data_IF_032009429725
#
_entry.id   IF_032009429725
#
_cell.length_a   1.000
_cell.length_b   1.000
_cell.length_c   1.000
_cell.angle_alpha   90.00
_cell.angle_beta   90.00
_cell.angle_gamma   90.00
#
_symmetry.space_group_name_H-M   'P 1'
#
loop_
_entity.id
_entity.type
_entity.pdbx_description
1 polymer ?
#
# COMPACT_ATOMS: atom_id res chain seq x y z
N UNK A 1 -1.00 -5.01 -36.80
CA UNK A 1 -2.06 -6.02 -37.38
C UNK A 1 -2.48 -6.20 -35.85
N UNK A 2 -4.24 -5.62 -35.97
CA UNK A 2 -4.74 -5.31 -35.10
C UNK A 2 -5.05 -7.19 -34.50
N UNK A 3 -4.53 -7.34 -32.93
CA UNK A 3 -5.14 -8.73 -32.67
C UNK A 3 -7.14 -8.48 -32.59
N UNK A 4 -7.15 -9.88 -33.01
CA UNK A 4 -8.87 -10.51 -32.44
C UNK A 4 -9.15 -9.74 -31.28
N UNK A 5 -9.97 -9.11 -30.39
CA UNK A 5 -10.24 -9.02 -28.98
C UNK A 5 -10.63 -10.07 -28.75
N UNK A 6 -11.17 -11.38 -29.60
CA UNK A 6 -12.48 -12.59 -28.81
C UNK A 6 -10.89 -13.65 -28.38
N UNK A 7 -9.89 -13.12 -29.48
CA UNK A 7 -8.90 -14.23 -28.88
C UNK A 7 -9.09 -15.07 -27.39
N UNK A 8 -8.99 -14.24 -26.58
CA UNK A 8 -9.34 -14.96 -25.31
C UNK A 8 -10.14 -16.00 -24.88
N UNK A 9 -11.48 -15.81 -25.36
CA UNK A 9 -12.48 -17.45 -25.60
C UNK A 9 -11.74 -18.64 -25.97
N UNK A 10 -10.71 -18.64 -26.36
CA UNK A 10 -9.82 -19.73 -26.79
C UNK A 10 -8.88 -19.89 -26.18
N UNK A 11 -8.27 -19.54 -25.04
CA UNK A 11 -7.74 -18.97 -23.72
C UNK A 11 -8.04 -20.63 -22.63
N UNK A 12 -7.70 -21.53 -22.92
CA UNK A 12 -8.12 -22.26 -21.92
C UNK A 12 -6.87 -21.96 -20.68
N UNK A 13 -7.64 -21.41 -19.24
CA UNK A 13 -7.14 -21.08 -18.01
C UNK A 13 -7.05 -22.45 -17.36
N UNK A 14 -5.92 -22.68 -16.33
CA UNK A 14 -5.33 -23.60 -16.16
C UNK A 14 -5.97 -23.94 -14.23
N UNK A 15 -6.15 -24.25 -13.04
CA UNK A 15 -6.30 -24.51 -12.25
C UNK A 15 -4.83 -24.19 -11.63
N UNK A 16 -3.85 -24.69 -12.37
CA UNK A 16 -2.67 -24.24 -11.96
C UNK A 16 -2.34 -23.14 -11.58
N UNK A 17 -2.49 -22.20 -12.71
CA UNK A 17 -2.22 -20.44 -12.98
C UNK A 17 -3.46 -19.60 -12.06
N UNK A 18 -4.76 -20.31 -11.86
CA UNK A 18 -5.31 -19.37 -10.93
C UNK A 18 -4.69 -19.73 -9.72
N UNK A 19 -4.10 -21.28 -8.95
CA UNK A 19 -3.68 -21.15 -7.72
C UNK A 19 -2.29 -20.95 -7.52
N UNK A 20 -1.33 -20.45 -8.71
CA UNK A 20 -0.13 -19.78 -8.15
C UNK A 20 -0.45 -18.29 -8.18
N UNK A 21 -1.60 -17.66 -8.71
CA UNK A 21 -1.99 -16.06 -8.74
C UNK A 21 -2.10 -16.11 -7.30
N UNK A 22 -3.37 -16.86 -6.82
CA UNK A 22 -3.80 -16.72 -5.11
C UNK A 22 -2.13 -16.46 -4.33
N UNK A 23 -1.78 -18.16 -5.12
CA UNK A 23 -0.63 -18.17 -3.58
C UNK A 23 0.38 -16.52 -3.31
N UNK A 24 0.65 -16.37 -5.22
CA UNK A 24 1.22 -15.04 -5.26
C UNK A 24 0.78 -14.27 -4.15
N UNK A 25 -0.50 -13.82 -4.16
CA UNK A 25 -1.23 -12.26 -3.37
C UNK A 25 -0.80 -13.27 -1.79
N UNK A 26 -1.34 -14.27 -1.61
CA UNK A 26 -0.98 -14.95 -0.17
C UNK A 26 0.69 -14.84 0.04
N UNK A 27 1.46 -15.09 -0.40
CA UNK A 27 2.86 -14.64 0.18
C UNK A 27 3.07 -13.21 0.16
N UNK A 28 2.74 -12.33 -1.20
CA UNK A 28 3.49 -10.98 -0.94
C UNK A 28 2.61 -10.14 0.25
N UNK A 29 0.95 -10.75 0.59
CA UNK A 29 0.84 -10.17 1.80
C UNK A 29 0.78 -10.63 3.11
N UNK A 30 1.79 -12.07 3.21
CA UNK A 30 2.44 -12.34 4.09
C UNK A 30 1.26 -13.00 5.14
N UNK A 31 0.46 -13.44 4.43
CA UNK A 31 -1.35 -14.57 4.52
C UNK A 31 -0.43 -15.99 5.21
N UNK A 32 0.45 -15.88 6.31
CA UNK A 32 1.27 -16.88 6.27
C UNK A 32 0.33 -18.91 6.49
N UNK A 33 -0.41 -18.35 7.84
CA UNK A 33 -1.57 -19.20 8.07
C UNK A 33 -2.39 -20.00 6.74
N UNK A 34 -2.58 -18.77 5.98
CA UNK A 34 -3.77 -18.71 5.04
C UNK A 34 -2.85 -19.99 3.52
N UNK A 35 -1.37 -19.27 3.34
CA UNK A 35 -0.40 -19.94 2.65
C UNK A 35 -0.54 -21.57 3.06
N UNK A 36 0.07 -21.75 4.23
CA UNK A 36 -0.07 -23.40 4.57
C UNK A 36 -1.36 -23.88 3.88
N UNK A 37 -2.29 -23.67 4.44
CA UNK A 37 -3.68 -24.31 4.45
C UNK A 37 -3.34 -24.48 3.02
N UNK A 38 -3.57 -23.48 2.04
CA UNK A 38 -4.29 -23.27 0.47
C UNK A 38 -2.90 -24.35 0.41
N UNK A 39 -1.78 -24.82 0.58
CA UNK A 39 -0.97 -25.10 -0.10
C UNK A 39 -1.31 -26.72 0.03
N UNK A 40 -1.69 -26.74 1.35
CA UNK A 40 -1.76 -28.39 2.13
C UNK A 40 -3.21 -28.77 0.76
N UNK A 41 -4.36 -28.02 0.39
CA UNK A 41 -5.95 -28.62 0.12
C UNK A 41 -5.64 -28.31 -1.84
N UNK A 42 -4.44 -27.48 -2.22
CA UNK A 42 -4.43 -27.50 -3.51
C UNK A 42 -2.77 -28.29 -4.15
N UNK A 43 -2.10 -29.11 -3.16
CA UNK A 43 -1.12 -30.04 -3.25
C UNK A 43 0.39 -28.94 -4.24
N UNK A 44 0.11 -27.98 -4.39
CA UNK A 44 1.19 -26.79 -4.44
C UNK A 44 2.82 -27.73 -3.91
N UNK A 45 3.52 -27.35 -4.57
CA UNK A 45 5.16 -27.75 -4.42
C UNK A 45 5.41 -26.16 -3.60
N UNK A 46 6.03 -25.95 -2.28
CA UNK A 46 6.89 -24.90 -1.25
C UNK A 46 7.90 -24.70 -2.13
N UNK A 47 7.86 -23.84 -2.14
CA UNK A 47 9.15 -22.59 -1.83
C UNK A 47 9.88 -22.17 -0.96
N UNK A 48 10.62 -23.26 -0.41
CA UNK A 48 10.92 -23.06 1.48
C UNK A 48 11.62 -21.91 1.42
N UNK A 49 12.19 -21.06 0.46
CA UNK A 49 13.23 -19.89 0.59
C UNK A 49 12.23 -18.54 0.72
N UNK A 50 10.85 -18.57 0.47
CA UNK A 50 9.90 -17.94 0.39
C UNK A 50 9.22 -17.78 1.85
N UNK A 51 9.45 -18.59 3.04
CA UNK A 51 8.43 -18.48 4.27
C UNK A 51 9.33 -17.76 5.35
N UNK A 52 10.74 -18.13 5.42
CA UNK A 52 11.30 -17.05 6.50
C UNK A 52 11.91 -15.75 5.68
N UNK A 53 11.78 -14.66 4.30
CA UNK A 53 11.84 -13.92 3.73
C UNK A 53 10.24 -13.43 4.25
N UNK A 54 9.17 -13.90 3.80
CA UNK A 54 8.13 -13.49 4.16
C UNK A 54 7.82 -12.99 6.03
N UNK A 55 8.13 -14.33 6.87
CA UNK A 55 8.12 -13.94 8.05
C UNK A 55 8.44 -12.63 9.05
N UNK A 56 10.08 -12.49 8.24
CA UNK A 56 10.85 -10.97 8.72
C UNK A 56 9.45 -9.89 8.10
N UNK A 57 9.43 -9.90 6.56
CA UNK A 57 8.58 -9.19 5.92
C UNK A 57 6.90 -8.53 6.92
N UNK A 58 6.57 -9.86 7.41
CA UNK A 58 5.12 -9.75 8.06
C UNK A 58 5.63 -8.95 9.35
N UNK A 59 6.46 -9.44 10.56
CA UNK A 59 6.66 -8.57 11.12
C UNK A 59 7.15 -7.02 11.14
N UNK A 60 7.97 -6.43 10.17
CA UNK A 60 7.88 -5.88 9.44
C UNK A 60 6.82 -4.28 9.45
N UNK A 61 5.65 -5.41 8.64
CA UNK A 61 4.37 -5.08 7.62
C UNK A 61 3.64 -4.15 9.35
N UNK A 62 3.13 -5.52 10.50
CA UNK A 62 2.47 -5.44 11.76
C UNK A 62 3.21 -4.12 12.11
N UNK A 63 4.08 -3.99 12.78
CA UNK A 63 4.76 -3.11 13.39
C UNK A 63 4.56 -1.27 12.82
N UNK A 64 4.62 -1.57 11.04
CA UNK A 64 3.87 -0.33 10.59
C UNK A 64 2.59 -0.14 10.64
N UNK A 65 1.83 -0.71 10.51
CA UNK A 65 0.04 -0.64 10.69
C UNK A 65 -0.05 -0.55 12.02
N UNK A 66 0.28 -1.13 13.27
CA UNK A 66 0.36 -0.51 14.79
C UNK A 66 0.22 0.52 15.17
N UNK A 67 1.36 1.43 13.91
CA UNK A 67 1.81 2.33 14.60
C UNK A 67 3.45 2.81 15.53
N UNK A 68 3.56 0.95 15.49
CA UNK A 68 4.94 1.27 16.10
C UNK A 68 6.26 1.81 14.90
N UNK A 69 6.33 2.73 14.16
CA UNK A 69 6.77 2.69 13.36
C UNK A 69 8.10 2.99 13.35
N UNK A 70 8.88 3.28 14.19
CA UNK A 70 10.28 3.55 14.84
C UNK A 70 10.67 1.69 14.89
N UNK A 71 10.15 0.85 15.45
CA UNK A 71 10.44 -0.75 15.19
C UNK A 71 10.53 -0.96 13.76
N UNK A 72 9.76 -0.68 13.04
CA UNK A 72 9.28 -1.53 11.51
C UNK A 72 10.86 -0.43 10.64
N UNK A 73 10.95 0.55 11.12
CA UNK A 73 12.33 0.93 10.17
C UNK A 73 13.26 0.56 11.01
N UNK A 74 13.44 0.53 11.97
CA UNK A 74 14.94 -0.93 12.70
C UNK A 74 14.89 -1.74 11.75
N UNK A 75 13.52 -2.74 12.23
CA UNK A 75 13.71 -4.11 11.19
C UNK A 75 13.74 -3.85 9.72
N UNK A 76 13.49 -2.65 9.22
CA UNK A 76 13.79 -2.28 8.15
C UNK A 76 15.03 -2.49 7.52
N UNK A 77 16.11 -1.54 8.00
CA UNK A 77 17.37 -1.21 8.00
C UNK A 77 18.35 -2.58 7.92
N UNK A 78 17.68 -3.49 8.79
CA UNK A 78 18.12 -4.51 9.25
C UNK A 78 17.95 -5.47 8.16
N UNK A 79 16.74 -5.75 7.47
CA UNK A 79 16.48 -6.31 5.95
C UNK A 79 16.97 -5.57 4.97
N UNK A 80 16.66 -4.80 4.54
CA UNK A 80 17.17 -3.80 3.62
C UNK A 80 18.15 -2.63 3.89
N UNK A 81 19.21 -2.99 4.19
CA UNK A 81 20.09 -1.66 4.53
C UNK A 81 19.95 -0.62 3.07
N UNK A 82 19.98 0.71 3.71
CA UNK A 82 19.76 2.20 2.91
C UNK A 82 18.87 2.17 2.10
N UNK A 83 17.68 1.25 2.70
CA UNK A 83 16.10 1.22 1.63
C UNK A 83 15.40 2.49 2.08
N UNK A 84 15.59 3.48 3.49
CA UNK A 84 14.77 4.42 3.85
C UNK A 84 15.49 5.56 3.54
N UNK A 85 16.65 5.31 3.19
CA UNK A 85 17.65 6.42 2.39
C UNK A 85 17.39 6.59 0.90
N UNK A 86 17.21 5.50 0.15
CA UNK A 86 17.46 5.71 -1.56
C UNK A 86 15.41 6.01 -1.35
N UNK A 87 14.35 5.60 -0.59
CA UNK A 87 13.11 6.11 -0.47
C UNK A 87 12.61 7.00 0.93
N UNK A 88 13.31 8.64 -0.08
CA UNK A 88 12.72 9.18 1.50
C UNK A 88 11.04 9.76 1.49
N UNK A 89 10.28 9.13 0.71
CA UNK A 89 8.74 9.42 0.84
C UNK A 89 8.46 8.59 2.05
N UNK A 90 8.88 7.12 1.25
CA UNK A 90 8.23 5.93 2.79
C UNK A 90 8.74 6.55 3.86
N UNK A 91 10.57 6.91 3.94
CA UNK A 91 11.10 7.15 5.64
C UNK A 91 10.35 8.54 6.22
N UNK A 92 9.59 9.64 5.74
CA UNK A 92 8.85 10.59 5.92
C UNK A 92 7.63 9.60 6.27
N UNK A 93 6.96 9.15 5.73
CA UNK A 93 5.42 8.35 5.68
C UNK A 93 5.71 7.66 7.40
N UNK A 94 6.73 6.67 7.78
CA UNK A 94 6.87 6.49 8.78
C UNK A 94 6.80 6.97 10.11
N UNK A 95 7.87 8.10 9.86
CA UNK A 95 8.18 8.81 10.96
C UNK A 95 6.66 10.12 11.07
N UNK A 96 6.23 10.08 10.54
CA UNK A 96 4.94 10.28 10.50
C UNK A 96 3.77 10.18 11.31
N UNK A 97 3.73 8.63 10.99
CA UNK A 97 2.99 7.40 12.01
C UNK A 97 3.46 7.48 13.00
N UNK A 98 4.65 7.33 13.44
CA UNK A 98 5.55 7.39 15.12
C UNK A 98 4.99 8.87 15.55
N UNK A 99 5.03 9.92 15.21
CA UNK A 99 4.15 11.53 15.25
C UNK A 99 3.15 11.48 15.88
N UNK A 100 2.31 10.96 14.77
CA UNK A 100 0.61 10.68 15.02
C UNK A 100 0.52 10.11 16.05
N UNK A 101 1.07 9.07 16.23
CA UNK A 101 1.06 7.92 17.73
C UNK A 101 1.39 8.42 18.89
N UNK A 102 2.64 9.66 18.83
CA UNK A 102 2.55 10.50 19.99
C UNK A 102 1.50 11.55 20.28
N UNK A 103 1.00 12.19 19.32
CA UNK A 103 -0.10 13.46 19.34
C UNK A 103 -1.57 12.50 19.55
N UNK A 104 -1.53 11.33 19.00
CA UNK A 104 -2.95 10.64 19.79
C UNK A 104 -2.73 10.35 21.02
N UNK A 105 -1.47 9.94 21.93
CA UNK A 105 -1.17 9.89 22.94
C UNK A 105 -1.26 10.57 24.04
N UNK A 106 -1.60 11.95 23.70
CA UNK A 106 -1.64 12.87 24.08
C UNK A 106 0.19 13.87 24.45
N UNK A 107 1.19 13.38 24.28
CA UNK A 107 2.79 13.65 24.43
C UNK A 107 2.92 14.72 23.51
N UNK A 108 2.48 15.69 23.63
CA UNK A 108 2.72 17.14 22.74
C UNK A 108 4.06 17.29 22.87
N UNK A 109 4.59 17.57 24.18
CA UNK A 109 6.33 17.41 24.07
C UNK A 109 6.92 16.49 23.64
N UNK A 110 6.89 15.61 23.55
CA UNK A 110 7.49 13.94 22.85
C UNK A 110 7.37 14.30 21.19
N UNK A 111 6.20 14.76 21.29
CA UNK A 111 5.92 14.91 19.53
C UNK A 111 6.43 16.14 18.96
N UNK A 112 6.93 17.05 19.64
CA UNK A 112 7.20 18.58 18.73
C UNK A 112 8.89 17.96 19.06
N UNK A 113 9.73 17.32 20.12
CA UNK A 113 10.90 16.95 20.47
C UNK A 113 11.30 15.94 19.31
N UNK A 114 10.25 14.90 18.71
CA UNK A 114 10.37 14.06 17.65
C UNK A 114 10.48 14.80 16.64
N UNK A 115 9.52 15.91 16.17
CA UNK A 115 9.66 16.34 14.55
C UNK A 115 10.46 17.24 15.05
N UNK A 116 10.72 18.12 15.74
CA UNK A 116 12.66 18.96 15.16
C UNK A 116 13.38 18.07 15.22
N UNK A 117 13.69 16.80 15.82
CA UNK A 117 14.46 15.87 15.30
C UNK A 117 15.14 15.33 14.30
N UNK A 118 13.72 15.03 13.69
CA UNK A 118 13.14 13.58 13.03
C UNK A 118 13.04 14.13 11.43
N UNK A 119 11.88 14.84 11.61
CA UNK A 119 11.54 15.76 10.36
C UNK A 119 11.78 16.98 9.85
N UNK A 120 12.70 17.94 10.84
CA UNK A 120 13.26 19.44 10.18
C UNK A 120 14.08 18.72 8.94
N UNK A 121 14.87 17.40 9.07
CA UNK A 121 15.93 17.39 7.32
C UNK A 121 14.94 17.27 6.24
N UNK A 122 13.35 16.92 6.28
CA UNK A 122 12.56 17.06 5.37
C UNK A 122 11.83 18.76 5.19
N UNK A 123 11.89 19.66 6.10
CA UNK A 123 11.40 21.08 5.59
C UNK A 123 11.91 21.63 4.39
N UNK A 124 13.12 21.21 4.13
CA UNK A 124 13.89 21.62 2.81
C UNK A 124 13.15 21.50 1.58
N UNK A 125 12.31 20.80 1.61
CA UNK A 125 11.39 20.16 0.55
C UNK A 125 10.03 20.28 0.61
N UNK A 126 9.19 21.30 -0.51
CA UNK A 126 8.05 21.94 -0.11
C UNK A 126 6.80 20.87 -0.30
N UNK A 127 7.04 19.64 -0.92
CA UNK A 127 5.69 18.26 -0.32
C UNK A 127 6.19 17.76 1.21
N UNK A 128 7.16 17.88 1.00
CA UNK A 128 7.15 17.56 2.86
C UNK A 128 6.63 18.43 4.10
N UNK A 129 6.80 19.85 3.35
CA UNK A 129 6.49 21.09 4.20
C UNK A 129 4.86 21.02 4.44
N UNK A 130 4.15 21.07 3.11
CA UNK A 130 2.85 20.97 3.13
C UNK A 130 2.37 19.47 4.03
N UNK A 131 2.80 18.45 3.83
CA UNK A 131 2.47 17.18 4.28
C UNK A 131 2.57 17.55 6.02
N UNK A 132 3.94 17.97 6.55
CA UNK A 132 4.65 18.45 7.61
C UNK A 132 3.11 19.06 8.28
N UNK A 133 2.91 20.24 7.34
CA UNK A 133 1.91 21.51 8.05
C UNK A 133 0.51 20.46 8.50
N UNK A 134 0.39 20.02 7.60
CA UNK A 134 -0.99 18.68 8.11
C UNK A 134 -1.29 18.00 9.06
N UNK A 135 0.52 17.49 9.59
CA UNK A 135 0.61 16.71 10.92
C UNK A 135 0.58 17.82 11.82
N UNK A 136 1.09 18.85 12.10
CA UNK A 136 1.58 19.80 12.98
C UNK A 136 -0.15 20.60 13.44
N UNK A 137 -1.19 20.41 12.41
CA UNK A 137 -2.62 21.16 12.51
C UNK A 137 -3.23 20.16 13.68
N UNK A 138 -2.72 18.34 13.96
CA UNK A 138 -3.08 17.90 14.85
C UNK A 138 -2.81 18.47 16.08
N UNK A 139 -1.68 18.97 16.86
CA UNK A 139 -1.22 19.61 17.81
C UNK A 139 -2.15 20.60 18.29
N UNK A 140 -3.15 21.42 17.48
CA UNK A 140 -4.10 22.33 17.62
C UNK A 140 -5.32 21.82 18.09
N UNK A 141 -5.72 20.74 18.47
CA UNK A 141 -7.00 20.07 18.82
C UNK A 141 -6.68 19.52 20.06
N UNK A 142 -7.06 19.38 21.34
CA UNK A 142 -7.68 18.46 22.30
C UNK A 142 -7.75 17.15 22.18
N UNK A 143 -8.47 17.03 20.94
CA UNK A 143 -9.34 15.62 20.21
C UNK A 143 -8.21 15.62 18.74
N UNK A 144 -7.52 14.92 18.77
CA UNK A 144 -6.63 14.54 17.18
C UNK A 144 -8.21 14.07 16.26
N UNK A 145 -8.90 13.08 16.52
CA UNK A 145 -10.03 13.01 16.23
C UNK A 145 -10.71 14.34 15.42
N UNK A 146 -11.14 15.09 15.84
CA UNK A 146 -12.33 16.37 15.53
C UNK A 146 -11.33 17.15 14.52
N UNK A 147 -9.78 17.12 14.60
CA UNK A 147 -9.10 17.93 13.60
C UNK A 147 -9.93 17.51 12.05
N UNK A 148 -9.73 18.89 11.37
CA UNK A 148 -9.42 18.55 9.57
C UNK A 148 -8.91 17.40 8.75
N UNK A 149 -7.98 17.57 10.31
CA UNK A 149 -7.02 15.89 9.48
C UNK A 149 -7.07 14.58 10.31
N UNK A 150 -8.12 14.47 10.49
CA UNK A 150 -8.48 13.26 11.35
C UNK A 150 -8.53 11.93 10.24
N UNK A 151 -8.47 12.41 9.16
CA UNK A 151 -7.56 10.90 8.44
C UNK A 151 -6.46 10.56 7.95
N UNK A 152 -5.34 11.64 8.73
CA UNK A 152 -3.88 10.75 9.18
C UNK A 152 -3.90 9.69 10.25
N UNK A 153 -5.25 10.03 11.13
CA UNK A 153 -5.32 9.22 12.42
C UNK A 153 -5.88 7.76 11.99
N UNK A 154 -6.56 7.50 10.76
CA UNK A 154 -7.02 6.66 10.20
C UNK A 154 -6.62 4.84 10.04
N UNK A 155 -7.02 3.90 10.12
CA UNK A 155 -6.27 2.92 9.64
C UNK A 155 -5.86 3.11 8.48
N UNK A 156 -7.06 3.44 7.23
CA UNK A 156 -6.84 3.44 5.74
C UNK A 156 -5.06 3.97 5.50
N UNK A 157 -5.03 4.94 6.29
CA UNK A 157 -3.92 5.28 6.19
C UNK A 157 -2.18 4.97 6.54
N UNK A 158 -2.64 4.19 7.92
CA UNK A 158 -1.63 3.02 8.17
C UNK A 158 -1.68 1.91 7.42
N UNK A 159 -2.44 1.70 6.63
CA UNK A 159 -2.68 0.44 6.12
C UNK A 159 -1.68 1.01 4.89
N UNK A 160 -1.69 2.03 4.01
CA UNK A 160 -1.45 2.52 3.05
C UNK A 160 0.01 2.63 3.11
N UNK A 161 0.40 3.37 4.71
CA UNK A 161 2.04 3.30 4.79
C UNK A 161 3.00 1.87 4.84
N UNK A 162 2.28 0.75 5.45
CA UNK A 162 2.45 0.03 5.96
C UNK A 162 2.79 -1.29 4.50
N UNK A 163 1.98 -0.92 3.79
CA UNK A 163 1.27 -2.07 1.90
C UNK A 163 2.69 -0.99 1.13
N UNK A 164 2.85 0.68 1.19
CA UNK A 164 4.42 0.78 0.43
C UNK A 164 5.72 0.52 1.36
N UNK A 165 5.63 0.16 2.35
CA UNK A 165 6.71 -0.43 2.70
C UNK A 165 7.00 -1.52 2.49
N UNK A 166 5.90 -3.10 3.03
CA UNK A 166 6.26 -3.93 1.86
C UNK A 166 6.23 -4.39 0.55
N UNK A 167 6.02 -3.06 -0.37
CA UNK A 167 6.29 -3.14 -1.89
C UNK A 167 7.68 -2.49 -1.86
N UNK A 168 8.08 -1.78 -0.95
CA UNK A 168 9.11 -1.10 -0.98
C UNK A 168 10.78 -2.23 -0.63
N UNK A 169 10.73 -2.81 0.08
CA UNK A 169 10.94 -4.42 0.83
C UNK A 169 11.35 -5.18 -0.27
N UNK A 170 10.16 -5.39 -1.00
CA UNK A 170 10.36 -6.75 -2.02
C UNK A 170 10.89 -6.11 -3.54
N UNK A 171 10.33 -4.87 -3.51
CA UNK A 171 11.41 -3.85 -4.91
C UNK A 171 12.64 -3.89 -4.92
N UNK A 172 13.03 -4.12 -3.02
CA UNK A 172 14.73 -4.19 -3.13
C UNK A 172 15.28 -5.80 -2.64
N UNK A 173 14.32 -6.39 -2.79
CA UNK A 173 14.96 -7.53 -3.24
C UNK A 173 14.90 -8.52 -4.72
N UNK A 174 14.75 -7.38 -5.99
CA UNK A 174 14.03 -7.27 -7.05
C UNK A 174 12.86 -8.41 -7.07
N UNK A 175 11.75 -8.18 -6.46
CA UNK A 175 10.50 -9.03 -6.44
C UNK A 175 9.77 -8.02 -7.28
N UNK A 176 8.35 -8.60 -7.88
CA UNK A 176 7.44 -7.57 -7.81
C UNK A 176 6.93 -6.72 -7.21
N UNK A 177 6.60 -5.37 -6.87
CA UNK A 177 6.16 -4.86 -5.98
C UNK A 177 4.71 -5.32 -6.09
N UNK A 178 3.58 -6.03 -6.62
CA UNK A 178 2.72 -5.82 -7.01
C UNK A 178 2.21 -7.46 -7.39
N UNK A 179 1.81 -7.98 -6.61
CA UNK A 179 1.52 -9.48 -6.76
C UNK A 179 0.39 -9.82 -8.18
N UNK A 180 0.99 -10.94 -8.66
CA UNK A 180 0.14 -11.52 -10.03
C UNK A 180 -0.90 -10.93 -9.89
N UNK A 181 -2.03 -10.90 -8.64
CA UNK A 181 -3.34 -10.79 -8.76
C UNK A 181 -3.66 -9.59 -8.80
N UNK A 182 -2.99 -8.96 -8.41
CA UNK A 182 -2.73 -7.10 -8.15
C UNK A 182 -2.54 -6.45 -10.07
N UNK A 183 -1.88 -6.83 -10.29
CA UNK A 183 -1.15 -6.59 -11.63
C UNK A 183 -2.52 -6.71 -12.63
N UNK A 184 -3.20 -8.55 -12.44
CA UNK A 184 -4.37 -8.70 -13.53
C UNK A 184 -5.37 -7.61 -13.57
N UNK A 185 -5.72 -7.65 -11.90
CA UNK A 185 -6.55 -6.54 -11.46
C UNK A 185 -6.54 -4.91 -12.32
N UNK A 186 -4.96 -4.44 -12.32
CA UNK A 186 -4.78 -3.35 -13.14
C UNK A 186 -4.92 -3.36 -14.40
N UNK A 187 -4.81 -4.14 -15.07
CA UNK A 187 -4.65 -4.49 -16.22
C UNK A 187 -6.49 -4.51 -16.74
N UNK A 188 -7.09 -5.65 -15.87
CA UNK A 188 -8.29 -5.54 -16.55
C UNK A 188 -9.10 -4.69 -16.37
N UNK A 189 -8.88 -3.82 -15.37
CA UNK A 189 -9.22 -2.28 -15.05
C UNK A 189 -8.78 -1.13 -16.31
N UNK A 190 -7.71 -1.45 -16.76
CA UNK A 190 -7.41 -0.53 -17.92
C UNK A 190 -8.05 -0.92 -19.12
N UNK A 191 -7.61 -1.93 -19.07
CA UNK A 191 -8.75 -2.73 -19.98
C UNK A 191 -10.16 -2.54 -20.72
N UNK A 192 -10.71 -2.50 -19.51
CA UNK A 192 -12.44 -2.28 -19.34
C UNK A 192 -12.74 -1.01 -19.30
N UNK A 193 -11.99 -0.14 -19.22
CA UNK A 193 -11.59 1.52 -19.32
C UNK A 193 -11.97 1.80 -20.88
N UNK A 194 -10.92 1.01 -21.24
CA UNK A 194 -10.27 1.44 -23.04
C UNK A 194 -11.25 1.13 -24.10
N UNK A 195 -11.65 -0.04 -23.25
CA UNK A 195 -13.24 -0.59 -24.23
C UNK A 195 -14.74 0.06 -24.19
N UNK A 196 -14.29 0.95 -22.65
CA UNK A 196 -15.74 1.09 -22.50
C UNK A 196 -15.24 2.75 -22.59
N UNK A 197 -14.29 3.25 -22.96
CA UNK A 197 -14.12 4.79 -24.02
C UNK A 197 -14.16 4.30 -25.54
N UNK A 198 -14.30 3.73 -26.58
CA UNK A 198 -14.57 3.10 -27.16
C UNK A 198 -16.43 2.96 -27.79
N UNK A 199 -16.83 2.54 -26.78
CA UNK A 199 -18.38 2.51 -26.58
C UNK A 199 -18.86 3.52 -26.13
N UNK A 200 -18.29 5.17 -26.09
CA UNK A 200 -18.77 6.39 -25.81
C UNK A 200 -19.03 6.94 -27.01
N UNK A 201 -17.61 6.42 -28.02
CA UNK A 201 -17.51 7.33 -29.55
C UNK A 201 -19.12 6.60 -30.18
N UNK A 202 -18.83 5.07 -29.84
CA UNK A 202 -20.32 4.53 -31.19
C UNK A 202 -21.58 4.58 -29.75
N UNK A 203 -22.26 5.49 -29.37
CA UNK A 203 -23.88 5.58 -29.19
C UNK A 203 -23.84 4.93 -28.34
N UNK A 204 -24.07 4.93 -26.94
CA UNK A 204 -25.30 5.33 -25.99
C UNK A 204 -24.57 6.52 -24.64
N UNK A 205 -25.15 7.47 -24.44
CA UNK A 205 -24.50 8.38 -23.04
C UNK A 205 -25.37 7.97 -22.16
N UNK A 206 -24.15 7.43 -20.98
CA UNK A 206 -24.86 7.11 -19.56
C UNK A 206 -25.97 8.20 -19.25
N UNK A 207 -26.94 7.71 -18.61
CA UNK A 207 -27.83 9.05 -18.21
C UNK A 207 -27.10 10.11 -17.39
N UNK A 208 -27.66 11.53 -17.60
CA UNK A 208 -27.14 12.19 -17.15
C UNK A 208 -28.19 12.93 -16.01
N UNK A 209 -28.04 13.76 -15.26
CA UNK A 209 -29.08 13.81 -14.30
C UNK A 209 -29.71 15.74 -14.41
N UNK A 210 -28.43 16.44 -15.42
CA UNK A 210 -28.74 17.68 -15.96
C UNK A 210 -29.22 17.76 -16.86
N UNK A 211 -29.50 16.88 -17.31
CA UNK A 211 -30.20 16.78 -19.23
C UNK A 211 -31.83 16.42 -18.72
N UNK A 212 -31.98 15.81 -17.93
CA UNK A 212 -33.42 15.73 -16.99
C UNK A 212 -34.23 17.00 -16.56
N UNK A 213 -33.24 17.19 -15.94
CA UNK A 213 -33.90 18.63 -15.06
C UNK A 213 -34.13 19.88 -16.25
N UNK A 214 -33.66 19.66 -17.34
CA UNK A 214 -34.30 20.78 -18.60
C UNK A 214 -35.63 20.47 -19.51
N UNK A 215 -36.02 19.69 -19.06
CA UNK A 215 -37.62 19.56 -19.59
C UNK A 215 -38.59 19.65 -18.57
#
# INVERSE_FOLDING_TARGET
>A
MDADPRQYENIVVNDNDIHNVVLSYLVHNCYNETVESFISCTGMKQLANHLEDMEKRKRIFHFALDGNALKAIELTEELAPALLDRNKDLHFDLLSLHFVKLVCSRKCTEALEFAQTKLTPFGMVQKYVEKLEDFMALLAYEEPEKSPMFHLLSLDYRQHVADSLNRAILANANQPSYSAMERLIQQTTVVRQSLNQDHVKDGVLPFALKDFLKS
#
